data_IF_128140105416
#
_entry.id   IF_128140105416
#
_cell.length_a   1.000
_cell.length_b   1.000
_cell.length_c   1.000
_cell.angle_alpha   90.00
_cell.angle_beta   90.00
_cell.angle_gamma   90.00
#
_symmetry.space_group_name_H-M   'P 1'
#
loop_
_entity.id
_entity.type
_entity.pdbx_description
1 polymer ?
#
# COMPACT_ATOMS: atom_id res chain seq x y z
N UNK A 1 -10.43 9.21 1.71
CA UNK A 1 -9.41 9.29 1.97
C UNK A 1 -9.09 10.46 3.30
N UNK A 2 -9.68 11.62 3.16
CA UNK A 2 -9.60 12.73 4.50
C UNK A 2 -9.76 11.97 5.74
N UNK A 3 -10.88 11.29 5.69
CA UNK A 3 -11.53 10.49 7.36
C UNK A 3 -10.46 9.46 7.27
N UNK A 4 -9.86 8.81 6.36
CA UNK A 4 -8.25 8.06 6.86
C UNK A 4 -7.50 8.93 7.57
N UNK A 5 -6.84 10.17 7.44
CA UNK A 5 -5.94 10.96 7.67
C UNK A 5 -6.47 11.48 9.08
N UNK A 6 -7.58 11.74 9.09
CA UNK A 6 -8.38 12.21 9.99
C UNK A 6 -8.07 11.13 11.53
N UNK A 7 -7.81 9.61 10.97
CA UNK A 7 -7.68 8.88 11.87
C UNK A 7 -6.52 7.78 12.49
N UNK A 8 -5.72 8.58 11.36
CA UNK A 8 -4.21 7.83 11.15
C UNK A 8 -3.19 9.39 11.25
N UNK A 9 -3.36 10.37 11.75
CA UNK A 9 -2.89 11.45 11.80
C UNK A 9 -0.73 11.68 11.61
N UNK A 10 -0.30 10.48 12.57
CA UNK A 10 0.88 10.23 11.91
C UNK A 10 1.27 9.14 11.37
N UNK A 11 2.75 8.97 11.01
CA UNK A 11 3.39 8.15 9.77
C UNK A 11 2.64 8.28 8.67
N UNK A 12 2.59 7.78 8.01
CA UNK A 12 2.22 7.72 6.11
C UNK A 12 0.95 6.76 6.03
N UNK A 13 0.91 7.20 5.06
CA UNK A 13 -0.56 6.90 4.68
C UNK A 13 -0.49 6.71 2.97
N UNK A 14 -0.81 5.83 2.67
CA UNK A 14 -0.42 4.83 1.15
C UNK A 14 -1.66 4.39 0.32
N UNK A 15 -2.18 4.65 -0.77
CA UNK A 15 -2.78 4.18 -1.98
C UNK A 15 -2.27 3.49 -2.23
N UNK A 16 -2.46 1.94 -2.34
CA UNK A 16 -1.91 1.05 -3.51
C UNK A 16 -2.81 0.39 -4.38
N UNK A 17 -2.70 0.33 -5.79
CA UNK A 17 -3.51 0.18 -6.84
C UNK A 17 -2.81 -0.83 -7.56
N UNK A 18 -4.18 -2.13 -7.89
CA UNK A 18 -3.54 -3.15 -8.24
C UNK A 18 -4.41 -3.44 -9.56
N UNK A 19 -3.81 -3.65 -10.48
CA UNK A 19 -4.30 -4.30 -12.04
C UNK A 19 -3.88 -5.32 -12.64
N UNK A 20 -4.87 -6.77 -13.33
CA UNK A 20 -4.51 -8.05 -13.78
C UNK A 20 -3.81 -8.51 -12.71
N UNK A 21 -3.42 -9.58 -13.32
CA UNK A 21 -2.12 -10.14 -12.33
C UNK A 21 -1.67 -9.98 -11.26
N UNK A 22 -1.58 -8.74 -10.81
CA UNK A 22 -0.86 -8.03 -9.60
C UNK A 22 -1.73 -8.04 -8.46
N UNK A 23 -3.30 -8.13 -8.95
CA UNK A 23 -3.88 -8.43 -7.96
C UNK A 23 -4.28 -9.58 -6.71
N UNK A 24 -3.47 -10.66 -7.30
CA UNK A 24 -3.34 -11.88 -6.79
C UNK A 24 -1.95 -11.86 -5.93
N UNK A 25 -1.26 -11.02 -5.76
CA UNK A 25 -0.03 -11.17 -5.30
C UNK A 25 0.22 -10.94 -4.34
N UNK A 26 0.78 -11.37 -2.98
CA UNK A 26 1.05 -10.99 -1.95
C UNK A 26 2.01 -9.95 -1.60
N UNK A 27 1.66 -8.57 -2.70
CA UNK A 27 3.34 -7.69 -3.01
C UNK A 27 3.08 -6.72 -1.51
N UNK A 28 1.97 -6.64 -1.11
CA UNK A 28 2.14 -5.63 0.50
C UNK A 28 3.07 -6.17 1.56
N UNK A 29 2.32 -7.79 1.58
CA UNK A 29 2.74 -8.37 2.58
C UNK A 29 4.40 -8.91 2.33
N UNK A 30 4.95 -9.12 1.22
CA UNK A 30 6.44 -9.36 0.96
C UNK A 30 7.04 -8.44 1.41
N UNK A 31 6.57 -7.42 0.84
CA UNK A 31 7.13 -5.58 1.13
C UNK A 31 7.71 -5.44 2.60
N UNK A 32 6.31 -6.05 3.22
CA UNK A 32 6.26 -5.54 4.77
C UNK A 32 7.26 -6.60 5.62
N UNK A 33 7.64 -7.88 4.98
CA UNK A 33 8.29 -8.80 5.68
C UNK A 33 9.78 -8.39 5.82
N UNK A 34 10.18 -7.47 4.57
CA UNK A 34 11.71 -6.73 4.63
C UNK A 34 11.88 -5.50 5.41
N UNK A 35 10.86 -4.67 6.14
CA UNK A 35 11.11 -3.61 6.60
C UNK A 35 10.57 -4.19 8.44
N UNK A 36 11.28 -2.99 8.84
CA UNK A 36 11.32 -3.09 10.42
C UNK A 36 10.26 -2.33 11.27
N UNK A 37 9.74 -1.08 10.71
CA UNK A 37 8.42 -0.46 11.07
C UNK A 37 7.20 -1.37 11.13
N UNK A 38 6.00 -0.57 11.21
CA UNK A 38 4.98 -1.35 11.13
C UNK A 38 4.27 -0.72 10.07
N UNK A 39 3.79 -1.81 9.41
CA UNK A 39 2.81 -1.65 7.98
C UNK A 39 1.31 -2.23 8.33
N UNK A 40 0.32 -1.63 8.46
CA UNK A 40 -0.87 -1.95 8.92
C UNK A 40 -1.74 -2.03 7.50
N UNK A 41 -2.47 -2.66 7.13
CA UNK A 41 -3.48 -3.11 6.21
C UNK A 41 -4.97 -2.22 6.80
N UNK A 42 -5.13 -1.02 5.97
CA UNK A 42 -6.93 -0.14 7.19
C UNK A 42 -7.81 -0.40 6.15
N UNK A 43 -7.67 -0.79 4.76
CA UNK A 43 -8.62 -0.94 4.16
C UNK A 43 -8.70 -1.40 2.62
N UNK A 44 -9.37 -2.45 2.31
CA UNK A 44 -8.80 -3.53 0.99
C UNK A 44 -10.25 -3.33 0.36
N UNK A 45 -10.12 -3.12 -1.07
CA UNK A 45 -11.01 -3.22 -2.17
C UNK A 45 -10.62 -4.10 -3.48
N UNK A 46 -11.41 -5.24 -3.69
CA UNK A 46 -10.79 -5.89 -5.17
C UNK A 46 -12.34 -5.89 -5.67
N UNK A 47 -12.17 -5.51 -6.89
CA UNK A 47 -13.30 -5.71 -8.30
C UNK A 47 -13.22 -6.05 -9.39
N UNK A 48 -14.00 -7.02 -9.47
CA UNK A 48 -13.63 -7.44 -11.13
C UNK A 48 -14.17 -6.48 -12.47
N UNK A 49 -13.14 -6.37 -13.57
CA UNK A 49 -13.15 -5.79 -14.79
C UNK A 49 -13.37 -6.78 -15.57
N UNK A 50 -13.40 -5.74 -17.07
CA UNK A 50 -12.80 -6.08 -18.28
C UNK A 50 -11.84 -7.11 -18.55
N UNK A 51 -10.83 -6.86 -18.13
CA UNK A 51 -9.27 -7.07 -18.28
C UNK A 51 -8.66 -7.53 -16.88
N UNK A 52 -9.40 -8.14 -16.06
CA UNK A 52 -9.55 -8.86 -14.78
C UNK A 52 -9.66 -8.26 -13.27
N UNK A 53 -9.36 -8.91 -12.39
CA UNK A 53 -9.44 -8.40 -10.94
C UNK A 53 -8.61 -6.93 -11.01
N UNK A 54 -9.18 -5.98 -10.00
CA UNK A 54 -8.44 -4.82 -9.65
C UNK A 54 -8.65 -4.01 -8.67
N UNK A 55 -8.09 -3.73 -7.67
CA UNK A 55 -7.94 -3.79 -6.01
C UNK A 55 -7.35 -2.42 -6.08
N UNK A 56 -8.02 -1.67 -4.45
CA UNK A 56 -7.40 -0.65 -4.17
C UNK A 56 -7.00 -1.08 -2.81
N UNK A 57 -5.98 -0.82 -2.09
CA UNK A 57 -5.58 -0.90 -0.90
C UNK A 57 -4.90 0.03 -0.05
N UNK A 58 -5.49 0.33 1.11
CA UNK A 58 -5.02 1.78 1.97
C UNK A 58 -4.20 1.35 2.71
N UNK A 59 -3.15 1.37 3.06
CA UNK A 59 -1.98 1.13 3.63
C UNK A 59 -1.18 2.48 5.64
N UNK A 60 -1.19 1.91 6.42
CA UNK A 60 -0.66 3.04 7.09
C UNK A 60 0.81 1.91 7.56
N UNK A 61 1.56 3.37 7.56
CA UNK A 61 3.47 3.24 7.79
C UNK A 61 3.24 4.00 9.32
N UNK A 62 3.75 3.07 9.97
CA UNK A 62 4.14 4.16 11.50
C UNK A 62 5.83 3.09 11.90
N UNK A 63 6.50 4.03 13.02
CA UNK A 63 7.03 3.67 13.94
C UNK A 63 8.58 3.83 12.99
N UNK A 64 8.86 3.85 12.51
CA UNK A 64 9.71 4.19 10.98
C UNK A 64 9.97 6.04 10.41
N UNK A 65 11.25 5.97 9.90
CA UNK A 65 11.49 7.22 9.23
C UNK A 65 11.30 7.98 8.27
N UNK A 66 10.86 8.92 7.51
CA UNK A 66 11.36 9.15 6.06
C UNK A 66 11.81 8.36 4.75
N UNK A 67 13.13 8.17 5.46
CA UNK A 67 13.53 7.72 3.88
C UNK A 67 13.36 5.61 4.04
N UNK A 68 13.16 5.17 5.05
CA UNK A 68 12.42 4.00 5.29
C UNK A 68 11.30 3.94 4.97
N UNK A 69 10.16 4.70 4.68
CA UNK A 69 8.71 4.91 4.19
C UNK A 69 9.21 5.33 2.80
N UNK A 70 10.14 5.69 2.50
CA UNK A 70 10.18 6.11 0.49
C UNK A 70 10.71 4.69 0.12
N UNK A 71 11.90 3.77 0.84
CA UNK A 71 12.48 2.82 0.07
C UNK A 71 11.05 1.36 0.02
N UNK A 72 10.17 1.65 1.31
CA UNK A 72 9.35 0.69 0.67
C UNK A 72 8.15 1.41 -0.15
N UNK A 73 8.06 2.08 -0.50
CA UNK A 73 7.13 2.92 -1.29
C UNK A 73 7.84 2.22 -2.91
N UNK A 74 9.44 2.20 -3.14
CA UNK A 74 9.94 2.21 -4.51
C UNK A 74 9.85 0.64 -4.42
N UNK A 75 10.03 -0.08 -3.34
CA UNK A 75 9.60 -1.72 -3.36
C UNK A 75 8.51 -2.20 -3.99
N UNK A 76 7.49 -1.14 -3.71
CA UNK A 76 5.88 -1.80 -3.93
C UNK A 76 6.13 -1.12 -5.63
N UNK A 77 6.59 0.10 -6.29
CA UNK A 77 6.53 0.53 -6.97
C UNK A 77 7.44 -0.42 -8.31
N UNK A 78 8.44 -1.35 -7.92
CA UNK A 78 9.19 -2.28 -8.81
C UNK A 78 8.31 -3.32 -9.14
N UNK A 79 7.41 -3.19 -7.74
CA UNK A 79 6.68 -5.10 -8.54
C UNK A 79 5.24 -4.05 -9.33
N UNK A 80 5.49 -3.12 -10.19
CA UNK A 80 4.20 -2.50 -11.27
C UNK A 80 2.94 -2.54 -10.05
N UNK A 81 2.68 -1.95 -8.89
CA UNK A 81 1.77 -1.77 -8.71
C UNK A 81 1.47 -0.08 -8.48
N UNK A 82 0.55 0.37 -8.36
CA UNK A 82 -0.05 2.22 -8.48
C UNK A 82 0.60 1.89 -6.81
N UNK A 83 0.91 3.65 -6.27
CA UNK A 83 1.40 3.61 -4.90
C UNK A 83 1.27 5.44 -5.17
N UNK A 84 -0.11 5.87 -4.08
CA UNK A 84 0.07 7.30 -4.14
C UNK A 84 0.22 7.62 -2.61
N UNK A 85 0.91 8.80 -2.01
CA UNK A 85 1.11 9.16 -0.75
C UNK A 85 -0.26 9.96 -0.81
N UNK A 86 -0.78 9.64 0.38
CA UNK A 86 -2.14 10.59 0.82
C UNK A 86 -1.68 11.80 1.72
#
# INVERSE_FOLDING_TARGET
AESLKKRYPEGQLLRVSFTGNNADQPIIIKAARKVSFDVSIVESNISQSASGPMGVTYIHLSNGNKEDYECFMKMLEQSHVGVEVL
#
